data_IF_923136649100
#
_entry.id   IF_923136649100
#
_cell.length_a   1.000
_cell.length_b   1.000
_cell.length_c   1.000
_cell.angle_alpha   90.00
_cell.angle_beta   90.00
_cell.angle_gamma   90.00
#
_symmetry.space_group_name_H-M   'P 1'
#
loop_
_entity.id
_entity.type
_entity.pdbx_description
1 polymer ?
#
# COMPACT_ATOMS: atom_id res chain seq x y z
N UNK A 1 -7.22 -9.74 73.30
CA UNK A 1 -6.63 -10.29 72.36
C UNK A 1 -8.10 -10.66 71.40
N UNK A 2 -8.28 -9.80 70.45
CA UNK A 2 -9.60 -10.03 69.76
C UNK A 2 -9.43 -9.17 68.46
N UNK A 3 -8.72 -8.15 68.11
CA UNK A 3 -8.79 -7.25 67.69
C UNK A 3 -7.53 -7.71 65.92
N UNK A 4 -7.48 -8.84 65.90
CA UNK A 4 -6.55 -9.43 64.81
C UNK A 4 -7.24 -10.21 64.02
N UNK A 5 -8.49 -10.92 64.14
CA UNK A 5 -9.43 -11.89 63.31
C UNK A 5 -9.79 -11.12 62.71
N UNK A 6 -10.33 -9.79 62.88
CA UNK A 6 -11.31 -9.61 62.27
C UNK A 6 -10.42 -8.50 60.70
N UNK A 7 -9.40 -8.00 61.00
CA UNK A 7 -8.89 -7.29 60.12
C UNK A 7 -8.27 -8.15 59.16
N UNK A 8 -8.04 -9.59 58.89
CA UNK A 8 -7.85 -10.34 57.99
C UNK A 8 -8.69 -11.18 57.65
N UNK A 9 -9.97 -11.01 57.83
CA UNK A 9 -11.76 -11.21 57.42
C UNK A 9 -11.50 -10.33 56.42
N UNK A 10 -11.46 -9.11 56.95
CA UNK A 10 -11.80 -7.71 55.96
C UNK A 10 -11.37 -7.58 55.37
N UNK A 11 -9.22 -8.25 55.16
CA UNK A 11 -8.59 -8.09 53.98
C UNK A 11 -9.11 -9.34 52.59
N UNK A 12 -9.61 -10.02 53.31
CA UNK A 12 -10.11 -11.11 52.40
C UNK A 12 -11.38 -11.31 51.54
N UNK A 13 -12.05 -10.38 51.83
CA UNK A 13 -13.41 -9.92 51.68
C UNK A 13 -13.47 -8.51 50.83
N UNK A 14 -12.43 -7.81 51.07
CA UNK A 14 -12.36 -6.60 49.91
C UNK A 14 -11.23 -6.85 48.23
N UNK A 15 -10.65 -8.18 48.76
CA UNK A 15 -9.87 -8.94 47.65
C UNK A 15 -10.96 -9.83 47.00
N UNK A 16 -12.07 -10.67 47.52
CA UNK A 16 -12.68 -11.08 46.75
C UNK A 16 -14.25 -9.74 46.21
N UNK A 17 -14.42 -8.80 46.67
CA UNK A 17 -15.67 -7.94 46.00
C UNK A 17 -14.37 -6.55 45.28
N UNK A 18 -13.29 -6.89 44.53
CA UNK A 18 -12.70 -6.37 43.64
C UNK A 18 -12.65 -7.49 42.09
N UNK A 19 -13.92 -7.65 41.90
CA UNK A 19 -13.93 -8.43 40.11
C UNK A 19 -13.72 -7.11 38.98
N UNK A 20 -13.06 -6.40 38.93
CA UNK A 20 -12.39 -5.65 38.09
C UNK A 20 -11.45 -4.45 38.09
N UNK A 21 -10.02 -4.95 38.24
CA UNK A 21 -9.62 -4.31 37.64
C UNK A 21 -8.85 -5.35 36.10
N UNK A 22 -9.81 -5.35 35.28
CA UNK A 22 -9.59 -5.80 34.17
C UNK A 22 -8.73 -4.39 33.52
N UNK A 23 -7.12 -5.11 33.88
CA UNK A 23 -6.44 -4.54 33.15
C UNK A 23 -7.13 -4.69 31.51
N UNK A 24 -7.76 -3.15 31.09
CA UNK A 24 -7.26 -2.71 29.89
C UNK A 24 -6.09 -3.26 29.25
N UNK A 25 -5.92 -4.71 28.87
CA UNK A 25 -5.34 -4.94 27.50
C UNK A 25 -5.10 -3.76 26.57
N UNK A 26 -4.02 -2.74 26.73
CA UNK A 26 -3.85 -2.10 25.31
C UNK A 26 -3.88 -3.84 24.45
N UNK A 27 -4.76 -3.20 23.44
CA UNK A 27 -5.12 -4.14 22.33
C UNK A 27 -4.00 -3.86 21.38
N UNK A 28 -2.69 -3.91 21.79
CA UNK A 28 -1.65 -4.25 20.89
C UNK A 28 -1.88 -5.29 20.12
N UNK A 29 -2.52 -4.92 19.25
CA UNK A 29 -2.82 -6.46 17.96
C UNK A 29 -1.64 -6.75 17.53
N UNK A 30 -1.34 -8.07 17.47
CA UNK A 30 -0.38 -8.54 17.14
C UNK A 30 0.07 -7.50 16.07
N UNK A 31 1.54 -7.55 15.97
CA UNK A 31 2.54 -6.59 15.44
C UNK A 31 2.59 -7.65 14.31
N UNK A 32 1.17 -7.39 13.34
CA UNK A 32 0.97 -7.90 11.71
C UNK A 32 2.64 -8.24 11.36
N UNK A 33 3.06 -9.56 11.50
CA UNK A 33 3.73 -9.57 10.56
C UNK A 33 4.18 -9.13 9.21
N UNK A 34 4.97 -8.64 8.91
CA UNK A 34 5.37 -7.57 7.80
C UNK A 34 4.85 -8.62 6.89
N UNK A 35 3.56 -8.33 6.17
CA UNK A 35 3.25 -8.79 5.14
C UNK A 35 3.82 -8.00 4.15
N UNK A 36 4.66 -8.74 3.24
CA UNK A 36 5.22 -7.95 2.01
C UNK A 36 4.03 -7.24 1.47
N UNK A 37 3.17 -6.04 2.02
CA UNK A 37 2.69 -5.40 0.94
C UNK A 37 3.06 -4.45 0.12
N UNK A 38 3.17 -5.20 -1.31
CA UNK A 38 3.58 -4.14 -2.15
C UNK A 38 2.68 -2.83 -1.94
N UNK A 39 3.43 -1.42 -2.19
CA UNK A 39 2.76 -0.46 -1.06
C UNK A 39 1.53 -0.02 -2.23
N UNK A 40 0.26 0.17 -2.40
CA UNK A 40 -0.74 0.55 -2.64
C UNK A 40 -0.30 2.07 -3.76
N UNK A 41 -0.76 1.42 -5.02
CA UNK A 41 -0.12 2.34 -5.92
C UNK A 41 -1.37 3.60 -6.01
N UNK A 42 -0.25 4.43 -6.07
CA UNK A 42 -0.59 6.16 -5.92
C UNK A 42 -0.87 6.47 -4.60
N UNK A 43 -0.40 5.76 -3.55
CA UNK A 43 -0.85 6.12 -2.12
C UNK A 43 0.63 6.42 -1.71
N UNK A 44 1.64 7.40 -2.33
CA UNK A 44 2.69 8.38 -1.56
C UNK A 44 2.81 8.60 0.10
N UNK A 45 1.45 8.71 0.53
CA UNK A 45 1.72 9.08 2.09
C UNK A 45 1.74 7.63 3.03
N UNK A 46 1.27 6.83 2.64
CA UNK A 46 1.19 5.44 3.19
C UNK A 46 -0.04 5.68 4.03
N UNK A 47 -1.09 6.08 4.02
CA UNK A 47 -2.29 6.46 4.76
C UNK A 47 -3.40 5.78 4.20
N UNK A 48 -3.02 4.18 2.86
CA UNK A 48 -4.14 3.23 2.55
C UNK A 48 -5.03 3.91 1.52
N UNK A 49 -5.09 5.23 1.26
CA UNK A 49 -5.81 5.81 0.07
C UNK A 49 -5.19 6.59 -0.24
N UNK A 50 -5.75 6.72 -2.15
CA UNK A 50 -5.60 7.44 -3.32
C UNK A 50 -6.11 8.91 -2.73
N UNK A 51 -5.40 10.12 -2.89
CA UNK A 51 -5.82 11.45 -2.27
C UNK A 51 -5.14 12.63 -2.89
N UNK A 52 -5.89 13.62 -2.62
CA UNK A 52 -5.03 15.15 -2.50
C UNK A 52 -3.69 15.25 -2.37
N UNK A 53 -3.63 14.81 -1.02
CA UNK A 53 -2.10 14.33 -0.06
C UNK A 53 -0.74 13.55 -1.12
N UNK A 54 -1.23 12.98 -1.64
CA UNK A 54 -0.37 12.10 -2.32
C UNK A 54 -0.38 12.68 -3.66
N UNK A 55 -0.94 13.24 -4.45
CA UNK A 55 -0.73 14.26 -5.29
C UNK A 55 0.01 15.66 -5.07
N UNK A 56 -0.30 15.73 -3.66
CA UNK A 56 0.64 17.12 -3.31
C UNK A 56 2.46 16.16 -3.03
N UNK A 57 2.17 15.10 -2.42
CA UNK A 57 3.61 14.84 -2.22
C UNK A 57 4.81 14.43 -3.19
N UNK A 58 3.87 13.68 -4.48
CA UNK A 58 4.08 13.45 -5.54
C UNK A 58 4.77 14.63 -6.15
N UNK A 59 4.18 15.80 -6.01
CA UNK A 59 4.38 16.88 -6.79
C UNK A 59 5.55 17.66 -6.21
N UNK A 60 6.00 17.82 -4.99
CA UNK A 60 6.49 18.49 -4.23
C UNK A 60 7.81 17.37 -4.84
N UNK A 61 7.93 16.25 -4.55
CA UNK A 61 9.46 15.76 -4.99
C UNK A 61 9.58 15.92 -6.26
N UNK A 62 8.49 15.86 -7.33
CA UNK A 62 8.86 16.35 -9.03
C UNK A 62 9.39 17.34 -8.88
N UNK A 63 8.97 18.59 -7.87
CA UNK A 63 9.83 20.08 -8.10
C UNK A 63 11.02 19.87 -6.88
N UNK A 64 11.51 18.97 -6.70
CA UNK A 64 12.53 18.93 -5.73
C UNK A 64 12.95 19.50 -4.40
N UNK A 65 11.23 19.92 -4.10
CA UNK A 65 11.33 19.99 -2.63
C UNK A 65 11.35 19.24 -1.69
N UNK A 66 10.86 18.24 -1.71
CA UNK A 66 11.49 17.16 -0.63
C UNK A 66 11.80 15.54 -1.61
N UNK A 67 12.01 14.71 -0.38
CA UNK A 67 12.78 13.35 -0.64
C UNK A 67 11.59 12.45 -0.39
N UNK A 68 11.32 11.78 -0.98
CA UNK A 68 10.92 9.95 -0.91
C UNK A 68 11.48 8.88 -0.54
N UNK A 69 11.12 8.08 0.69
CA UNK A 69 11.49 7.05 0.54
C UNK A 69 11.33 5.87 -0.56
N UNK A 70 11.76 4.84 -0.41
CA UNK A 70 12.09 3.15 -1.71
C UNK A 70 10.42 3.22 -1.66
N UNK A 71 9.75 2.62 -0.53
CA UNK A 71 8.54 2.52 -0.41
C UNK A 71 8.03 3.60 -0.94
N UNK A 72 7.60 4.58 -0.79
CA UNK A 72 7.03 5.92 -1.04
C UNK A 72 7.36 6.18 -2.84
N UNK A 73 8.24 6.13 -3.01
CA UNK A 73 8.76 5.99 -4.73
C UNK A 73 8.40 5.15 -5.32
N UNK A 74 8.15 4.06 -5.19
CA UNK A 74 7.41 2.29 -5.36
C UNK A 74 5.79 2.76 -5.53
N UNK A 75 5.27 3.65 -4.85
CA UNK A 75 4.15 3.84 -4.52
C UNK A 75 3.61 5.18 -5.29
N UNK A 76 4.45 5.61 -5.97
CA UNK A 76 4.54 6.97 -6.76
C UNK A 76 4.90 6.70 -7.91
N UNK A 77 5.25 5.76 -8.30
CA UNK A 77 5.34 5.25 -9.50
C UNK A 77 4.29 4.58 -10.35
N UNK A 78 3.44 5.29 -10.36
CA UNK A 78 1.83 5.09 -10.95
C UNK A 78 2.11 4.33 -12.76
N UNK A 79 3.18 4.89 -13.14
CA UNK A 79 3.30 3.99 -14.60
C UNK A 79 3.93 3.32 -14.64
N UNK A 80 4.52 2.84 -13.72
CA UNK A 80 5.72 1.53 -13.35
C UNK A 80 6.32 1.41 -14.69
N UNK A 81 7.19 2.60 -14.87
CA UNK A 81 8.52 2.91 -15.44
C UNK A 81 9.83 3.01 -14.75
N UNK A 82 9.69 2.60 -13.56
CA UNK A 82 10.69 2.97 -12.17
C UNK A 82 11.29 3.99 -11.95
N UNK A 83 10.50 4.87 -12.35
CA UNK A 83 11.11 6.62 -12.34
C UNK A 83 9.95 7.02 -11.52
N UNK A 84 9.49 8.20 -10.70
CA UNK A 84 8.89 9.38 -10.37
C UNK A 84 9.13 10.38 -10.99
N UNK A 85 8.12 10.94 -11.75
CA UNK A 85 8.48 11.88 -13.06
C UNK A 85 7.00 12.97 -13.37
N UNK A 86 7.47 14.26 -14.17
CA UNK A 86 6.08 14.76 -14.01
C UNK A 86 4.75 13.84 -14.74
N UNK A 87 4.88 12.22 -15.57
CA UNK A 87 4.25 11.75 -16.22
C UNK A 87 3.21 11.46 -14.79
N UNK A 88 3.38 10.93 -14.19
CA UNK A 88 3.35 10.13 -13.08
C UNK A 88 2.20 10.87 -11.91
N UNK A 89 2.26 11.96 -12.08
CA UNK A 89 2.18 13.67 -10.90
C UNK A 89 1.21 13.71 -11.88
N UNK A 90 1.25 13.57 -12.92
CA UNK A 90 -0.36 13.80 -14.19
C UNK A 90 -1.53 12.72 -14.26
N UNK A 91 -0.77 11.76 -13.98
CA UNK A 91 -1.52 10.65 -14.01
C UNK A 91 -2.54 10.61 -12.57
N UNK A 92 -1.56 10.79 -11.22
CA UNK A 92 -2.17 10.67 -10.07
C UNK A 92 -2.98 11.69 -9.87
N UNK A 93 -2.83 13.55 -10.45
CA UNK A 93 -3.66 14.29 -10.37
C UNK A 93 -5.25 13.75 -11.11
N UNK A 94 -5.16 13.09 -12.47
CA UNK A 94 -6.36 12.82 -13.48
C UNK A 94 -6.82 11.91 -12.00
N UNK A 95 -6.79 10.92 -11.51
CA UNK A 95 -7.38 9.79 -10.72
C UNK A 95 -7.99 10.25 -9.81
N UNK A 96 -6.57 11.29 -8.76
CA UNK A 96 -7.65 11.79 -7.70
C UNK A 96 -8.81 12.86 -7.83
N UNK A 97 -8.82 13.57 -9.59
CA UNK A 97 -10.09 14.35 -9.71
C UNK A 97 -11.12 13.68 -10.19
N UNK A 98 -11.07 12.11 -10.02
CA UNK A 98 -11.86 11.42 -10.37
C UNK A 98 -12.13 11.41 -12.43
N UNK A 99 -11.07 11.91 -13.27
CA UNK A 99 -11.03 11.81 -14.74
C UNK A 99 -10.22 11.51 -15.10
N UNK A 100 -9.80 10.12 -14.52
CA UNK A 100 -9.05 8.73 -15.05
C UNK A 100 -9.17 7.86 -14.22
N UNK A 101 -8.57 6.68 -14.68
CA UNK A 101 -7.94 5.46 -13.36
C UNK A 101 -6.41 5.69 -14.21
N UNK A 102 -5.48 4.39 -13.36
CA UNK A 102 -4.69 4.41 -13.45
C UNK A 102 -4.42 3.64 -14.68
N UNK A 103 -3.34 3.68 -15.77
CA UNK A 103 -3.07 2.93 -16.49
C UNK A 103 -2.82 1.70 -16.29
N UNK A 104 -2.65 0.31 -17.27
CA UNK A 104 -2.62 -0.65 -16.94
C UNK A 104 -1.14 -1.32 -16.84
N UNK A 105 -0.46 -1.76 -15.84
CA UNK A 105 0.71 -1.98 -16.02
C UNK A 105 0.57 -3.27 -16.48
N UNK A 106 1.06 -3.50 -17.71
CA UNK A 106 0.78 -4.50 -18.75
C UNK A 106 2.21 -5.81 -18.28
N UNK A 107 1.23 -7.05 -18.08
CA UNK A 107 1.94 -8.22 -17.81
C UNK A 107 1.91 -8.71 -18.82
N UNK A 108 2.19 -9.62 -20.11
CA UNK A 108 2.10 -9.90 -21.42
C UNK A 108 2.12 -11.48 -21.41
N UNK A 109 1.59 -12.13 -21.57
CA UNK A 109 1.53 -13.62 -22.29
C UNK A 109 2.34 -13.70 -23.54
N UNK A 110 3.16 -14.02 -24.34
CA UNK A 110 3.32 -14.10 -25.39
C UNK A 110 3.22 -15.91 -26.11
N UNK A 111 2.30 -15.93 -27.02
CA UNK A 111 2.30 -16.77 -27.82
C UNK A 111 2.22 -16.93 -29.57
N UNK A 112 3.29 -17.86 -29.79
CA UNK A 112 3.71 -18.18 -31.06
C UNK A 112 3.57 -18.71 -31.79
N UNK A 113 2.83 -18.20 -33.18
CA UNK A 113 2.50 -18.72 -34.20
C UNK A 113 3.21 -18.75 -35.82
N UNK A 114 4.26 -19.95 -35.87
CA UNK A 114 4.79 -19.94 -37.18
C UNK A 114 6.03 -19.06 -36.58
N UNK A 115 6.50 -18.02 -37.33
CA UNK A 115 6.88 -16.58 -36.92
C UNK A 115 6.40 -15.25 -36.16
N UNK A 116 4.76 -15.53 -36.36
CA UNK A 116 4.34 -14.21 -35.47
C UNK A 116 4.20 -14.62 -33.98
N UNK A 117 4.54 -13.73 -32.73
CA UNK A 117 4.48 -13.59 -31.86
C UNK A 117 3.24 -12.82 -31.26
N UNK A 118 2.47 -13.22 -30.55
CA UNK A 118 1.14 -12.30 -30.27
C UNK A 118 0.90 -11.85 -29.22
N UNK A 119 1.34 -10.77 -28.31
CA UNK A 119 1.48 -10.29 -26.69
C UNK A 119 0.55 -10.06 -26.49
N UNK A 120 -0.53 -11.04 -25.46
CA UNK A 120 -1.27 -10.48 -24.70
C UNK A 120 -1.53 -10.29 -23.31
N UNK A 121 -1.99 -9.43 -22.76
CA UNK A 121 -2.31 -8.50 -21.48
C UNK A 121 -3.52 -8.84 -20.93
N UNK A 122 -2.18 -10.20 -19.76
CA UNK A 122 -3.44 -10.75 -18.98
C UNK A 122 -4.33 -10.16 -18.12
N UNK A 123 -4.28 -8.77 -17.69
CA UNK A 123 -4.52 -8.27 -16.97
C UNK A 123 -5.74 -7.00 -17.35
N UNK A 124 -5.71 -6.53 -18.77
CA UNK A 124 -6.49 -5.98 -19.26
C UNK A 124 -6.89 -6.79 -20.66
N UNK A 125 -6.60 -7.65 -21.33
CA UNK A 125 -6.24 -8.00 -22.48
C UNK A 125 -5.84 -7.52 -23.77
N UNK A 126 -5.55 -6.69 -23.91
CA UNK A 126 -4.68 -5.87 -25.10
C UNK A 126 -3.37 -6.59 -25.07
N UNK A 127 -3.58 -6.44 -26.91
CA UNK A 127 -3.22 -7.64 -27.73
C UNK A 127 -2.17 -6.63 -28.42
N UNK A 128 -0.26 -6.92 -28.84
CA UNK A 128 -0.02 -6.24 -29.78
C UNK A 128 1.15 -7.93 -30.40
N UNK A 129 1.04 -7.22 -31.76
CA UNK A 129 1.63 -8.65 -32.41
C UNK A 129 3.15 -7.95 -32.92
N UNK A 130 4.59 -9.18 -33.21
CA UNK A 130 5.57 -8.76 -33.63
C UNK A 130 5.68 -9.93 -34.33
N UNK A 131 6.79 -9.74 -35.34
CA UNK A 131 7.00 -10.44 -36.48
C UNK A 131 7.82 -10.95 -36.34
N UNK A 132 8.93 -12.37 -36.23
CA UNK A 132 10.76 -12.57 -36.40
C UNK A 132 11.36 -12.21 -37.62
N UNK A 133 11.90 -11.04 -37.55
CA UNK A 133 12.47 -10.70 -39.12
C UNK A 133 12.56 -9.53 -39.16
N UNK A 134 11.67 -8.47 -38.73
CA UNK A 134 11.27 -6.69 -39.28
C UNK A 134 12.60 -6.29 -38.25
N UNK A 135 14.15 -6.20 -38.63
CA UNK A 135 15.10 -5.22 -38.81
C UNK A 135 14.93 -4.86 -40.19
N UNK A 136 14.30 -4.02 -40.58
CA UNK A 136 14.08 -3.45 -41.70
C UNK A 136 14.75 -2.04 -41.13
N UNK A 137 16.09 -2.05 -41.84
CA UNK A 137 16.72 -0.73 -41.87
C UNK A 137 16.35 0.66 -42.00
#
# INVERSE_FOLDING_TARGET
MSGMKFLSVFLAVVLLLCPALTVLADNEGPMDEFDDETPLRGDASGDGKVSAMDYMLVKRYVLRKTELTDVQLAAADVNGDGKVNPYDYMILKRVVLGKGEFPCLHDYDETVVGNLHIFTCKKCGQQYEKFDGELIG
#
